data_IF_355673472224
#
_entry.id   IF_355673472224
#
_cell.length_a   1.000
_cell.length_b   1.000
_cell.length_c   1.000
_cell.angle_alpha   90.00
_cell.angle_beta   90.00
_cell.angle_gamma   90.00
#
_symmetry.space_group_name_H-M   'P 1'
#
loop_
_entity.id
_entity.type
_entity.pdbx_description
1 polymer ?
#
# COMPACT_ATOMS: atom_id res chain seq x y z
N UNK A 1 83.58 17.16 -54.31
CA UNK A 1 82.73 16.83 -55.34
C UNK A 1 82.26 15.87 -54.38
N UNK A 2 80.86 16.07 -54.05
CA UNK A 2 79.67 16.14 -54.63
C UNK A 2 78.73 16.41 -52.96
N UNK A 3 78.00 16.69 -52.95
CA UNK A 3 76.94 16.88 -51.69
C UNK A 3 75.98 15.72 -51.92
N UNK A 4 75.30 15.49 -51.17
CA UNK A 4 73.92 15.35 -50.99
C UNK A 4 72.91 15.21 -49.32
N UNK A 5 72.53 16.04 -49.53
CA UNK A 5 71.75 16.01 -48.12
C UNK A 5 70.65 15.27 -48.32
N UNK A 6 70.61 14.95 -47.19
CA UNK A 6 69.43 14.17 -46.32
C UNK A 6 68.38 14.69 -45.75
N UNK A 7 67.27 15.14 -45.93
CA UNK A 7 66.32 15.43 -45.28
C UNK A 7 65.68 14.61 -44.61
N UNK A 8 65.66 14.88 -43.14
CA UNK A 8 64.96 13.96 -42.53
C UNK A 8 63.60 14.69 -41.99
N UNK A 9 62.51 13.95 -42.81
CA UNK A 9 61.44 14.16 -42.22
C UNK A 9 60.68 13.57 -41.27
N UNK A 10 60.53 13.95 -40.20
CA UNK A 10 59.91 13.56 -38.87
C UNK A 10 58.24 14.06 -38.94
N UNK A 11 57.69 12.37 -39.41
CA UNK A 11 56.30 12.46 -39.14
C UNK A 11 55.99 12.28 -37.58
N UNK A 12 55.39 13.33 -36.92
CA UNK A 12 54.93 13.15 -36.08
C UNK A 12 53.23 12.58 -35.75
N UNK A 13 53.29 11.19 -36.38
CA UNK A 13 52.12 10.53 -35.69
C UNK A 13 50.82 11.82 -34.75
N UNK A 14 50.12 12.40 -34.62
CA UNK A 14 49.27 12.53 -34.02
C UNK A 14 47.92 11.46 -34.01
N UNK A 15 48.59 10.76 -32.67
CA UNK A 15 47.26 9.66 -31.95
C UNK A 15 46.35 10.71 -31.39
N UNK A 16 45.26 10.97 -32.11
CA UNK A 16 43.79 11.35 -31.62
C UNK A 16 43.10 10.27 -30.80
N UNK A 17 43.30 10.27 -29.84
CA UNK A 17 42.40 9.58 -28.76
C UNK A 17 41.35 9.59 -28.74
N UNK A 18 40.11 9.16 -29.53
CA UNK A 18 38.86 8.96 -29.25
C UNK A 18 38.25 8.66 -28.03
N UNK A 19 38.20 10.00 -27.14
CA UNK A 19 37.24 9.66 -25.59
C UNK A 19 36.61 9.64 -25.97
N UNK A 20 35.75 8.00 -25.77
CA UNK A 20 34.59 7.39 -25.85
C UNK A 20 33.59 7.85 -24.60
N UNK A 21 32.95 8.82 -24.63
CA UNK A 21 32.06 9.16 -23.22
C UNK A 21 31.16 7.76 -23.50
N UNK A 22 31.05 7.09 -22.23
CA UNK A 22 30.29 6.16 -22.19
C UNK A 22 29.59 7.24 -21.20
N UNK A 23 28.79 7.26 -22.10
CA UNK A 23 27.14 7.91 -21.27
C UNK A 23 26.53 6.82 -20.80
N UNK A 24 26.83 6.70 -19.42
CA UNK A 24 26.17 5.84 -18.55
C UNK A 24 23.73 6.31 -18.43
N UNK A 25 23.47 5.35 -19.35
CA UNK A 25 22.21 6.25 -18.74
C UNK A 25 21.80 5.94 -17.27
N UNK A 26 21.48 7.30 -17.06
CA UNK A 26 20.83 7.97 -16.22
C UNK A 26 19.30 7.07 -16.17
N UNK A 27 19.46 5.74 -15.38
CA UNK A 27 18.30 5.23 -14.99
C UNK A 27 17.39 6.24 -14.14
N UNK A 28 17.09 6.97 -14.95
CA UNK A 28 15.64 7.60 -14.22
C UNK A 28 14.60 6.26 -13.69
N UNK A 29 15.34 6.15 -12.35
CA UNK A 29 14.26 4.76 -11.62
C UNK A 29 13.31 6.29 -10.97
N UNK A 30 12.44 6.36 -11.44
CA UNK A 30 10.83 6.53 -10.80
C UNK A 30 10.80 5.76 -10.08
N UNK A 31 10.78 6.22 -9.04
CA UNK A 31 10.77 4.90 -7.93
C UNK A 31 9.55 4.58 -7.90
N UNK A 32 9.20 3.29 -8.35
CA UNK A 32 8.21 2.22 -8.53
C UNK A 32 7.26 2.46 -7.25
N UNK A 33 7.81 3.08 -6.35
CA UNK A 33 6.91 3.27 -4.81
C UNK A 33 5.99 4.53 -4.46
N UNK A 34 6.16 5.47 -5.74
CA UNK A 34 5.03 6.42 -5.76
C UNK A 34 3.92 6.05 -6.47
N UNK A 35 3.65 4.99 -7.40
CA UNK A 35 2.49 4.49 -7.84
C UNK A 35 2.00 3.61 -7.56
N UNK A 36 1.65 3.19 -5.90
CA UNK A 36 1.49 2.57 -5.35
C UNK A 36 0.11 3.18 -4.20
N UNK A 37 0.22 4.27 -4.06
CA UNK A 37 -0.55 5.20 -2.63
C UNK A 37 -1.62 5.08 -3.51
N UNK A 38 -2.28 4.10 -2.70
CA UNK A 38 -4.28 4.30 -3.13
C UNK A 38 -4.53 5.75 -2.84
N UNK A 39 -4.65 5.66 -4.10
CA UNK A 39 -5.80 7.44 -4.01
C UNK A 39 -7.01 7.38 -3.95
N UNK A 40 -7.31 7.59 -2.53
CA UNK A 40 -9.07 7.61 -2.44
C UNK A 40 -9.56 8.78 -2.90
N UNK A 41 -8.99 9.80 -3.27
CA UNK A 41 -9.06 10.69 -4.20
C UNK A 41 -9.29 10.94 -5.76
N UNK A 42 -8.97 9.70 -6.74
CA UNK A 42 -9.35 9.02 -7.84
C UNK A 42 -10.65 8.34 -7.94
N UNK A 43 -10.89 7.79 -6.59
CA UNK A 43 -11.81 6.91 -6.86
C UNK A 43 -13.40 7.34 -6.84
N UNK A 44 -14.53 6.70 -7.60
CA UNK A 44 -15.69 7.28 -7.55
C UNK A 44 -16.64 6.81 -6.53
N UNK A 45 -16.93 7.98 -5.80
CA UNK A 45 -18.10 7.61 -4.60
C UNK A 45 -18.64 6.99 -4.96
N UNK A 46 -19.43 6.12 -4.23
CA UNK A 46 -20.92 5.37 -3.78
C UNK A 46 -22.14 6.48 -3.30
N UNK A 47 -22.47 6.65 -3.94
CA UNK A 47 -23.86 6.82 -3.60
C UNK A 47 -25.02 6.23 -3.13
N UNK A 48 -25.41 6.79 -1.62
CA UNK A 48 -26.19 5.68 -0.96
C UNK A 48 -27.31 6.93 -0.83
N UNK A 49 -28.32 5.81 -1.20
CA UNK A 49 -30.25 7.00 -1.07
C UNK A 49 -30.31 7.15 0.60
N UNK A 50 -29.52 7.66 1.32
CA UNK A 50 -30.12 7.98 2.42
C UNK A 50 -29.97 9.82 2.83
N UNK A 51 -30.37 10.55 3.76
CA UNK A 51 -30.39 11.73 3.99
C UNK A 51 -28.97 11.95 4.65
N UNK A 52 -29.19 10.78 5.82
CA UNK A 52 -27.39 11.42 6.85
C UNK A 52 -26.92 9.56 6.62
N UNK A 53 -25.37 10.05 7.27
CA UNK A 53 -24.84 8.48 6.89
C UNK A 53 -23.75 9.18 8.53
N UNK A 54 -23.44 8.36 9.24
CA UNK A 54 -22.93 7.98 10.37
C UNK A 54 -21.55 7.48 10.30
N UNK A 55 -20.62 7.24 10.65
CA UNK A 55 -19.25 6.50 11.15
C UNK A 55 -19.21 6.19 12.26
N UNK A 56 -19.11 4.66 12.75
CA UNK A 56 -18.83 4.60 14.12
C UNK A 56 -17.95 3.87 14.18
N UNK A 57 -17.22 3.70 14.80
CA UNK A 57 -15.47 3.11 15.31
C UNK A 57 -15.38 2.65 16.46
N UNK A 58 -15.96 1.10 16.63
CA UNK A 58 -16.24 -0.08 17.22
C UNK A 58 -14.98 -0.53 17.72
N UNK A 59 -13.65 -0.52 16.80
CA UNK A 59 -12.57 -1.38 16.99
C UNK A 59 -12.13 -0.61 18.56
N UNK A 60 -11.25 -1.39 19.21
CA UNK A 60 -10.53 -0.98 20.37
C UNK A 60 -9.53 -1.71 19.90
N UNK A 61 -8.21 -0.74 19.65
CA UNK A 61 -6.92 -0.54 19.35
C UNK A 61 -6.25 -1.88 20.51
N UNK A 62 -5.67 -2.56 20.70
CA UNK A 62 -4.92 -3.36 21.47
C UNK A 62 -3.52 -2.94 21.66
N UNK A 63 -2.95 -2.39 22.78
CA UNK A 63 -1.54 -1.62 22.60
C UNK A 63 -0.53 -2.42 23.03
N UNK A 64 -0.83 -3.75 22.89
CA UNK A 64 -0.21 -5.18 23.26
C UNK A 64 0.66 -5.85 22.21
N UNK A 65 1.39 -6.73 22.36
CA UNK A 65 1.92 -7.70 20.83
C UNK A 65 0.77 -8.71 20.90
N UNK A 66 0.53 -9.62 19.92
CA UNK A 66 1.51 -8.89 18.85
C UNK A 66 0.90 -7.84 17.65
N UNK A 67 -0.60 -6.47 18.70
CA UNK A 67 -0.79 -5.86 17.52
C UNK A 67 0.35 -4.90 17.61
N UNK A 68 0.42 -4.34 16.25
CA UNK A 68 1.22 -2.83 15.79
C UNK A 68 0.35 -1.91 15.32
N UNK A 69 -0.52 -2.06 15.05
CA UNK A 69 -1.71 -0.77 14.71
C UNK A 69 -1.19 0.63 15.29
N UNK A 70 -0.36 0.86 16.69
CA UNK A 70 -0.06 1.88 17.25
C UNK A 70 1.32 2.36 16.93
N UNK A 71 2.13 1.42 16.33
CA UNK A 71 3.28 1.73 15.70
C UNK A 71 2.83 2.28 14.02
N UNK A 72 2.43 1.56 13.77
CA UNK A 72 1.79 2.19 12.09
C UNK A 72 1.45 3.96 11.80
N UNK A 73 2.51 4.64 10.96
CA UNK A 73 2.31 6.04 10.72
C UNK A 73 0.60 6.38 10.52
N UNK A 74 -0.17 5.40 9.75
CA UNK A 74 -1.57 5.56 9.70
C UNK A 74 -2.04 4.06 10.36
N UNK A 75 -2.89 4.05 11.58
CA UNK A 75 -3.60 3.27 11.81
C UNK A 75 -4.58 2.41 10.68
N UNK A 76 -4.71 0.88 10.54
CA UNK A 76 -5.77 1.21 9.77
C UNK A 76 -7.23 1.00 10.05
N UNK A 77 -8.01 1.59 11.32
CA UNK A 77 -8.80 2.52 11.94
C UNK A 77 -9.41 3.64 10.96
N UNK A 78 -7.73 4.21 11.31
CA UNK A 78 -7.91 5.78 10.49
C UNK A 78 -8.05 6.00 9.31
N UNK A 79 -7.23 4.72 8.79
CA UNK A 79 -7.36 4.66 6.60
C UNK A 79 -8.58 4.18 6.49
N UNK A 80 -9.67 3.48 7.00
CA UNK A 80 -11.02 2.79 6.77
C UNK A 80 -11.72 4.27 7.22
N UNK A 81 -11.96 5.33 8.12
CA UNK A 81 -12.49 6.16 8.34
C UNK A 81 -12.28 7.44 7.58
N UNK A 82 -11.02 7.51 7.09
CA UNK A 82 -10.87 8.42 5.81
C UNK A 82 -11.22 7.66 4.99
N UNK A 83 -11.49 6.38 4.39
CA UNK A 83 -12.25 6.17 2.98
C UNK A 83 -13.82 5.96 3.28
N UNK A 84 -14.03 5.92 4.52
CA UNK A 84 -15.72 6.05 4.39
C UNK A 84 -16.16 7.30 4.21
N UNK A 85 -15.39 8.29 4.94
CA UNK A 85 -16.00 9.84 4.78
C UNK A 85 -15.55 10.49 3.03
N UNK A 86 -14.83 9.61 2.59
CA UNK A 86 -14.27 10.32 1.10
C UNK A 86 -14.92 9.50 0.08
N UNK A 87 -15.83 7.74 0.03
CA UNK A 87 -16.20 7.18 -0.78
C UNK A 87 -17.68 7.34 -0.71
N UNK A 88 -18.25 7.07 0.69
CA UNK A 88 -19.37 6.71 0.71
C UNK A 88 -19.91 8.44 1.03
N UNK A 89 -21.19 8.49 0.25
CA UNK A 89 -22.28 9.84 -0.41
C UNK A 89 -23.39 9.79 0.05
N UNK A 90 -23.96 10.12 1.25
CA UNK A 90 -25.36 10.21 0.94
C UNK A 90 -26.19 10.94 0.25
N UNK A 91 -27.15 10.59 -0.49
CA UNK A 91 -27.51 11.25 -1.76
C UNK A 91 -29.22 11.60 -1.95
N UNK A 92 -29.74 10.82 -0.49
CA UNK A 92 -30.85 10.46 -0.53
C UNK A 92 -31.73 11.70 0.33
N UNK A 93 -33.26 11.80 0.30
CA UNK A 93 -33.91 12.67 1.21
C UNK A 93 -33.97 12.71 2.24
N UNK A 94 -33.98 11.19 2.58
CA UNK A 94 -34.90 10.64 3.70
C UNK A 94 -34.02 8.97 4.04
N UNK A 95 -34.21 8.83 5.20
CA UNK A 95 -33.14 7.55 5.98
C UNK A 95 -32.11 8.14 6.27
N UNK A 96 -31.19 7.00 7.04
CA UNK A 96 -30.48 7.21 8.01
C UNK A 96 -28.81 5.96 7.43
N UNK A 97 -28.07 5.61 6.76
CA UNK A 97 -27.08 4.72 7.18
C UNK A 97 -26.15 5.10 8.37
N UNK A 98 -25.70 3.66 8.83
CA UNK A 98 -24.39 3.78 10.19
C UNK A 98 -23.43 3.12 9.64
N UNK A 99 -22.61 3.48 9.59
CA UNK A 99 -21.14 2.34 8.89
C UNK A 99 -20.25 2.51 10.13
N UNK A 100 -20.19 1.01 10.64
CA UNK A 100 -19.48 0.86 11.97
C UNK A 100 -17.67 0.16 11.86
N UNK A 101 -17.39 0.28 11.98
CA UNK A 101 -16.00 -0.36 12.14
C UNK A 101 -15.94 -1.50 12.94
N UNK A 102 -15.91 -2.51 12.88
CA UNK A 102 -15.93 -4.15 13.55
C UNK A 102 -14.30 -4.29 14.17
N UNK A 103 -13.31 -4.57 12.73
CA UNK A 103 -12.23 -4.50 13.10
C UNK A 103 -11.36 -4.01 12.37
N UNK A 104 -10.30 -3.30 12.75
CA UNK A 104 -9.34 -2.84 11.90
C UNK A 104 -7.50 -3.22 12.45
N UNK A 105 -7.52 -4.30 12.74
CA UNK A 105 -6.51 -4.83 13.25
C UNK A 105 -5.21 -5.38 12.44
N UNK A 106 -4.04 -4.91 13.19
CA UNK A 106 -2.85 -5.35 12.40
C UNK A 106 -1.50 -6.08 12.90
N UNK A 107 -1.65 -7.58 13.05
CA UNK A 107 -0.38 -8.36 13.49
C UNK A 107 0.58 -8.44 13.20
N UNK A 108 1.50 -8.70 13.79
CA UNK A 108 2.59 -9.87 13.37
C UNK A 108 3.01 -10.74 13.48
N UNK A 109 3.65 -11.55 12.85
CA UNK A 109 3.65 -13.33 13.24
C UNK A 109 5.16 -12.88 12.55
N UNK A 110 5.91 -14.26 13.16
CA UNK A 110 7.19 -14.83 12.86
C UNK A 110 7.10 -16.05 11.51
N UNK A 111 7.21 -15.89 10.88
CA UNK A 111 7.18 -17.13 9.70
C UNK A 111 8.36 -17.94 10.24
N UNK A 112 8.30 -19.12 10.73
CA UNK A 112 9.04 -20.10 11.20
C UNK A 112 9.18 -20.97 9.85
N UNK A 113 10.38 -20.42 9.39
CA UNK A 113 10.17 -21.37 7.53
C UNK A 113 10.17 -23.13 8.52
N UNK A 114 10.05 -24.21 8.01
CA UNK A 114 9.79 -25.46 8.23
C UNK A 114 11.72 -25.66 7.68
N UNK A 115 12.31 -26.63 8.69
CA UNK A 115 13.86 -26.57 8.57
C UNK A 115 14.13 -27.32 7.31
N UNK A 116 14.44 -26.87 6.15
CA UNK A 116 14.63 -28.04 5.27
C UNK A 116 16.69 -28.01 4.96
N UNK A 117 17.27 -29.02 4.97
CA UNK A 117 18.96 -28.52 4.68
C UNK A 117 19.76 -27.96 4.35
N UNK A 118 18.39 -27.14 3.43
CA UNK A 118 19.14 -26.10 2.24
C UNK A 118 19.05 -24.53 3.30
N UNK A 119 18.50 -24.12 4.55
CA UNK A 119 18.11 -22.95 4.46
C UNK A 119 19.42 -22.98 6.26
N UNK A 120 20.25 -23.66 6.21
CA UNK A 120 21.67 -23.31 7.12
C UNK A 120 22.01 -22.57 6.47
N UNK A 121 22.11 -21.97 4.89
CA UNK A 121 22.54 -21.02 4.49
C UNK A 121 21.91 -20.15 4.53
N UNK A 122 20.84 -19.40 4.96
CA UNK A 122 19.45 -18.98 5.11
C UNK A 122 19.04 -18.33 6.37
N UNK A 123 19.73 -17.93 7.14
CA UNK A 123 19.17 -17.63 8.31
C UNK A 123 18.35 -15.78 8.31
N UNK A 124 17.33 -16.16 7.83
CA UNK A 124 16.67 -14.77 7.01
C UNK A 124 15.10 -15.44 7.56
N UNK A 125 15.17 -14.91 9.32
CA UNK A 125 13.61 -14.78 9.89
C UNK A 125 12.98 -13.92 9.03
N UNK A 126 11.71 -14.09 9.07
CA UNK A 126 10.62 -13.06 7.86
C UNK A 126 9.82 -13.03 9.20
N UNK A 127 9.34 -11.49 8.88
CA UNK A 127 7.94 -11.09 10.08
C UNK A 127 7.17 -11.01 8.72
N UNK A 128 5.64 -11.35 8.86
CA UNK A 128 4.66 -11.02 8.05
C UNK A 128 3.57 -10.32 9.04
N UNK A 129 3.00 -9.49 8.48
CA UNK A 129 2.43 -8.61 8.68
C UNK A 129 0.57 -9.11 8.08
N UNK A 130 -0.50 -8.63 8.91
CA UNK A 130 -1.70 -9.40 8.71
C UNK A 130 -2.15 -8.18 9.14
N UNK A 131 -2.85 -7.33 8.24
CA UNK A 131 -3.65 -6.46 8.44
C UNK A 131 -5.31 -6.73 8.16
N UNK A 132 -6.46 -6.97 8.86
CA UNK A 132 -7.95 -7.39 8.75
C UNK A 132 -8.97 -5.84 8.65
N UNK A 133 -10.02 -5.88 8.12
CA UNK A 133 -10.80 -4.58 8.04
C UNK A 133 -12.02 -5.58 8.27
N UNK A 134 -12.35 -5.10 8.86
CA UNK A 134 -14.11 -5.39 8.61
C UNK A 134 -14.67 -4.04 9.42
N UNK A 135 -16.06 -4.18 8.37
CA UNK A 135 -16.86 -3.12 8.25
C UNK A 135 -18.82 -3.27 8.17
N UNK A 136 -19.36 -2.64 9.10
CA UNK A 136 -20.97 -2.85 8.66
C UNK A 136 -21.24 -2.15 8.13
N UNK A 137 -22.21 -1.65 6.99
CA UNK A 137 -23.17 -0.65 6.72
C UNK A 137 -24.67 -1.18 7.42
N UNK A 138 -25.23 -0.54 8.11
CA UNK A 138 -26.79 -0.60 8.29
C UNK A 138 -27.06 0.65 7.71
N UNK A 139 -28.68 0.40 7.20
CA UNK A 139 -29.61 1.00 6.24
C UNK A 139 -30.93 1.20 7.67
N UNK A 140 -31.37 2.49 7.94
CA UNK A 140 -32.29 2.72 8.35
C UNK A 140 -33.40 3.91 7.61
N UNK A 141 -35.00 3.36 7.49
CA UNK A 141 -35.91 4.12 7.41
C UNK A 141 -36.42 5.25 8.29
N UNK A 142 -37.29 6.09 7.44
CA UNK A 142 -37.97 7.21 8.25
C UNK A 142 -38.44 6.38 10.18
N UNK A 143 -38.91 5.54 9.60
CA UNK A 143 -38.95 4.52 11.17
C UNK A 143 -38.40 4.02 12.19
N UNK A 144 -36.90 4.78 11.95
CA UNK A 144 -35.74 3.80 12.82
C UNK A 144 -35.64 2.01 12.09
N UNK A 145 -37.02 2.06 11.76
CA UNK A 145 -36.56 0.26 10.94
C UNK A 145 -34.97 0.02 10.15
N UNK A 146 -34.54 -0.69 10.71
CA UNK A 146 -33.28 -1.11 9.83
C UNK A 146 -34.16 -1.96 8.49
N UNK A 147 -33.72 -1.74 7.18
CA UNK A 147 -34.25 -2.18 6.00
C UNK A 147 -33.19 -3.18 5.05
N UNK A 148 -31.97 -2.88 5.98
CA UNK A 148 -30.76 -3.87 5.10
C UNK A 148 -29.74 -3.22 5.53
N UNK A 149 -28.68 -4.29 5.60
CA UNK A 149 -27.10 -4.19 6.03
C UNK A 149 -26.45 -5.10 4.90
N UNK A 150 -25.18 -4.43 5.42
CA UNK A 150 -24.22 -4.93 4.18
C UNK A 150 -22.61 -5.20 5.50
N UNK A 151 -22.24 -6.42 5.24
CA UNK A 151 -20.88 -7.08 6.26
C UNK A 151 -19.85 -7.40 5.21
N UNK A 152 -18.59 -6.51 5.56
CA UNK A 152 -17.70 -6.44 4.54
C UNK A 152 -16.50 -6.96 5.35
N UNK A 153 -15.57 -8.08 4.90
CA UNK A 153 -14.23 -8.83 5.74
C UNK A 153 -13.42 -8.04 4.45
N UNK A 154 -12.08 -7.37 4.72
CA UNK A 154 -11.00 -7.82 3.63
C UNK A 154 -9.58 -8.21 4.64
N UNK A 155 -8.81 -8.80 4.17
CA UNK A 155 -7.57 -9.24 4.21
C UNK A 155 -6.48 -9.26 4.18
N UNK A 156 -5.46 -8.49 4.04
CA UNK A 156 -3.82 -8.96 3.33
C UNK A 156 -2.82 -8.56 4.16
N UNK A 157 -2.02 -9.29 3.63
CA UNK A 157 -0.49 -9.86 4.52
C UNK A 157 0.73 -9.44 3.50
N UNK A 158 1.75 -8.83 4.24
CA UNK A 158 3.10 -8.56 3.63
C UNK A 158 4.19 -9.46 3.87
N UNK A 159 5.12 -10.00 3.86
CA UNK A 159 6.78 -10.54 4.63
C UNK A 159 7.37 -9.27 4.54
N UNK A 160 8.18 -8.90 5.35
CA UNK A 160 9.69 -8.29 5.65
C UNK A 160 10.60 -9.33 6.19
N UNK A 161 11.61 -8.67 5.53
CA UNK A 161 12.81 -9.71 5.89
C UNK A 161 13.22 -9.00 7.25
N UNK A 162 14.03 -9.96 8.09
CA UNK A 162 14.31 -9.59 9.78
C UNK A 162 15.66 -8.52 9.15
N UNK A 163 16.44 -8.18 8.05
CA UNK A 163 17.50 -7.21 8.07
C UNK A 163 16.22 -6.12 7.38
N UNK A 164 15.47 -6.23 7.39
CA UNK A 164 14.80 -4.47 6.75
C UNK A 164 14.63 -3.63 7.62
N UNK A 165 14.99 -2.86 7.48
CA UNK A 165 15.24 -1.33 7.96
C UNK A 165 13.98 -0.99 8.30
N UNK A 166 13.48 0.57 9.30
CA UNK A 166 12.45 0.66 10.09
C UNK A 166 11.73 1.48 8.82
N UNK A 167 12.59 1.91 7.98
CA UNK A 167 12.20 2.78 6.75
C UNK A 167 11.32 1.87 5.83
N UNK A 168 11.96 0.70 5.49
CA UNK A 168 11.40 -0.53 4.47
C UNK A 168 10.12 -0.91 5.72
N UNK A 169 10.44 -1.09 6.59
CA UNK A 169 8.58 -1.57 7.16
C UNK A 169 7.87 -0.84 7.21
N UNK A 170 7.83 0.43 7.30
CA UNK A 170 6.98 1.55 7.25
C UNK A 170 6.38 1.39 5.78
N UNK A 171 7.23 1.75 4.80
CA UNK A 171 6.87 1.39 3.62
C UNK A 171 5.77 -0.24 3.25
N UNK A 172 6.77 -1.43 3.52
CA UNK A 172 5.69 -2.52 3.66
C UNK A 172 4.38 -2.44 4.00
N UNK A 173 4.39 -1.95 5.15
CA UNK A 173 3.36 -1.60 6.40
C UNK A 173 2.26 -0.57 5.72
N UNK A 174 2.73 0.31 5.08
CA UNK A 174 1.65 1.54 4.13
C UNK A 174 1.44 0.63 3.47
N UNK A 175 2.12 -0.02 2.15
CA UNK A 175 1.51 -0.26 0.81
C UNK A 175 0.59 -1.71 1.62
N UNK A 176 0.92 -2.70 2.64
CA UNK A 176 -0.11 -3.54 3.10
C UNK A 176 -1.55 -2.50 3.56
N UNK A 177 -1.56 -1.65 3.64
CA UNK A 177 -2.31 -0.99 4.04
C UNK A 177 -3.29 -0.12 3.41
N UNK A 178 -3.01 -0.01 1.96
CA UNK A 178 -3.24 0.54 0.75
C UNK A 178 -3.75 -1.21 0.12
N UNK A 179 -3.02 -1.62 0.00
CA UNK A 179 -3.82 -2.78 -0.91
C UNK A 179 -4.92 -3.36 0.56
N UNK A 180 -5.04 -3.17 1.30
CA UNK A 180 -6.60 -4.07 2.40
C UNK A 180 -7.46 -3.22 2.18
N UNK A 181 -7.25 -1.54 2.06
CA UNK A 181 -8.73 -0.58 1.69
C UNK A 181 -8.63 -0.72 0.12
N UNK A 182 -7.96 -1.19 -0.87
CA UNK A 182 -8.60 -1.64 -2.00
C UNK A 182 -9.37 -3.16 -2.12
N UNK A 183 -8.66 -3.68 -1.32
CA UNK A 183 -9.56 -4.77 -1.74
C UNK A 183 -10.80 -4.76 -0.75
N UNK A 184 -11.34 -3.78 0.63
CA UNK A 184 -12.35 -3.51 0.49
C UNK A 184 -13.68 -2.82 0.17
N UNK A 185 -12.68 -1.72 -0.63
CA UNK A 185 -13.81 -1.08 -1.38
C UNK A 185 -14.35 -1.90 -2.74
N UNK A 186 -13.23 -2.79 -2.92
CA UNK A 186 -14.21 -3.35 -4.32
C UNK A 186 -14.94 -4.38 -3.48
N UNK A 187 -15.00 -5.30 -2.59
CA UNK A 187 -15.90 -5.83 -1.87
C UNK A 187 -17.14 -5.22 -1.66
N UNK A 188 -16.86 -3.90 -0.92
CA UNK A 188 -18.12 -2.99 -0.84
C UNK A 188 -18.57 -2.87 -1.76
N UNK A 189 -18.01 -2.40 -3.12
CA UNK A 189 -18.88 -2.02 -4.25
C UNK A 189 -19.10 -3.73 -5.08
N UNK A 190 -18.92 -4.17 -4.85
CA UNK A 190 -19.70 -5.46 -4.95
C UNK A 190 -20.67 -5.71 -4.87
N UNK A 191 -21.17 -5.82 -3.42
CA UNK A 191 -21.68 -6.46 -2.19
C UNK A 191 -23.21 -5.28 -2.47
N UNK A 192 -22.50 -4.02 -2.90
CA UNK A 192 -23.62 -2.92 -2.91
C UNK A 192 -24.70 -3.05 -3.93
N UNK A 193 -24.35 -3.42 -5.01
CA UNK A 193 -25.06 -3.50 -6.14
C UNK A 193 -26.13 -4.47 -5.94
N UNK A 194 -26.12 -5.24 -4.64
CA UNK A 194 -27.08 -5.87 -4.89
C UNK A 194 -28.28 -5.80 -3.28
N UNK A 195 -27.78 -4.22 -2.74
CA UNK A 195 -28.99 -4.20 -1.70
C UNK A 195 -29.69 -2.79 -2.23
#
# INVERSE_FOLDING_TARGET
MENKNIKVTSRRSFNIGILSYFALPIINSKSAFADNVFRLMDMEPIKISVKSLQIQDLYAMPLVDPYVEHRMRKSPSDALIGWAHTILRPVGSEGAAIFKILDASAIISNINSDFTFLDLFKNKQSTKITIRLSGKLELFRQNNKETGYLDIVATSSKTAPESASIIQLEEIWDSNLNNVIGKFDKEFRDQIKVL
#
